data_IF_801456013240
#
_entry.id   IF_801456013240
#
_cell.length_a   1.000
_cell.length_b   1.000
_cell.length_c   1.000
_cell.angle_alpha   90.00
_cell.angle_beta   90.00
_cell.angle_gamma   90.00
#
_symmetry.space_group_name_H-M   'P 1'
#
loop_
_entity.id
_entity.type
_entity.pdbx_description
1 polymer ?
#
# COMPACT_ATOMS: atom_id res chain seq x y z
N UNK A 1 4.26 20.01 8.86
CA UNK A 1 4.23 18.85 9.13
C UNK A 1 2.91 17.71 8.53
N UNK A 2 3.15 16.71 7.80
CA UNK A 2 2.47 15.88 7.61
C UNK A 2 2.07 14.75 8.28
N UNK A 3 1.06 13.96 8.81
CA UNK A 3 0.56 13.56 9.41
C UNK A 3 0.99 11.83 8.95
N UNK A 4 1.04 11.37 7.81
CA UNK A 4 1.74 10.13 7.01
C UNK A 4 3.29 10.28 7.37
N UNK A 5 3.42 9.50 8.26
CA UNK A 5 5.04 9.13 8.56
C UNK A 5 4.99 7.67 8.95
N UNK A 6 6.90 7.70 8.50
CA UNK A 6 7.02 6.44 8.29
C UNK A 6 6.76 5.17 9.24
N UNK A 7 6.34 5.19 10.91
CA UNK A 7 6.35 4.85 11.96
C UNK A 7 5.07 4.89 11.73
N UNK A 8 4.01 5.71 11.36
CA UNK A 8 2.50 5.64 11.35
C UNK A 8 2.05 4.42 10.06
N UNK A 9 2.73 4.45 8.81
CA UNK A 9 2.49 3.12 7.99
C UNK A 9 3.49 1.90 8.61
N UNK A 10 4.29 1.97 9.20
CA UNK A 10 4.43 0.46 9.96
C UNK A 10 3.88 0.05 10.80
N UNK A 11 3.41 1.11 11.98
CA UNK A 11 2.33 0.46 12.56
C UNK A 11 1.07 -0.04 12.02
N UNK A 12 0.46 0.94 10.62
CA UNK A 12 -0.75 0.34 10.42
C UNK A 12 0.07 -1.41 9.66
N UNK A 13 0.77 -1.48 9.13
CA UNK A 13 1.34 -2.72 8.57
C UNK A 13 1.73 -3.68 9.70
N UNK A 14 1.88 -3.74 11.02
CA UNK A 14 1.76 -4.14 11.55
C UNK A 14 0.69 -4.58 12.41
N UNK A 15 -0.31 -3.46 12.43
CA UNK A 15 -1.88 -4.09 13.01
C UNK A 15 -2.49 -4.93 11.56
N UNK A 16 -1.57 -4.82 10.67
CA UNK A 16 -2.81 -5.64 9.36
C UNK A 16 -2.47 -6.91 9.23
N UNK A 17 -1.04 -7.20 10.01
CA UNK A 17 -0.61 -8.79 9.88
C UNK A 17 -1.05 -9.91 9.75
N UNK A 18 -2.48 -10.04 11.12
CA UNK A 18 -3.22 -11.18 11.20
C UNK A 18 -4.00 -11.33 9.80
N UNK A 19 -4.62 -10.07 9.42
CA UNK A 19 -5.18 -10.73 8.69
C UNK A 19 -4.34 -10.81 7.42
N UNK A 20 -3.48 -10.30 7.01
CA UNK A 20 -2.79 -10.81 5.62
C UNK A 20 -1.98 -12.36 5.68
N UNK A 21 -1.70 -12.52 7.10
CA UNK A 21 -1.26 -13.79 7.05
C UNK A 21 -2.34 -14.81 6.93
N UNK A 22 -3.75 -14.55 7.58
CA UNK A 22 -5.21 -15.46 7.24
C UNK A 22 -5.10 -15.50 6.01
N UNK A 23 -5.47 -14.37 4.94
CA UNK A 23 -5.74 -14.59 3.76
C UNK A 23 -4.19 -15.11 2.71
N UNK A 24 -2.95 -14.74 3.30
CA UNK A 24 -1.96 -15.60 2.53
C UNK A 24 -2.25 -17.12 2.68
N UNK A 25 -2.99 -17.57 3.90
CA UNK A 25 -3.16 -18.76 4.25
C UNK A 25 -4.16 -19.70 3.50
N UNK A 26 -5.11 -18.59 2.57
CA UNK A 26 -5.78 -19.39 1.68
C UNK A 26 -4.96 -19.33 0.58
N UNK A 27 -4.28 -19.36 0.04
CA UNK A 27 -3.50 -19.41 -0.90
C UNK A 27 -2.85 -20.85 -1.17
N UNK A 28 -3.49 -21.51 -2.18
CA UNK A 28 -3.30 -22.65 -2.69
C UNK A 28 -1.57 -23.28 -3.53
N UNK A 29 -1.07 -22.30 -3.95
CA UNK A 29 0.20 -21.92 -4.93
C UNK A 29 1.06 -20.58 -4.57
N UNK A 30 2.15 -20.93 -4.79
CA UNK A 30 3.05 -19.19 -4.56
C UNK A 30 3.90 -19.38 -3.73
N UNK A 31 4.07 -17.70 -3.06
CA UNK A 31 4.55 -17.91 -1.59
C UNK A 31 3.13 -17.68 -1.18
N UNK A 32 3.92 -17.68 0.41
CA UNK A 32 2.71 -17.68 1.86
C UNK A 32 3.16 -16.20 2.57
N UNK A 33 3.26 -15.10 0.95
CA UNK A 33 3.52 -13.73 2.30
C UNK A 33 3.74 -12.77 0.75
N UNK A 34 3.71 -11.91 1.31
CA UNK A 34 3.50 -10.27 0.13
C UNK A 34 4.55 -9.45 0.35
N UNK A 35 4.70 -8.98 -0.64
CA UNK A 35 5.51 -7.41 -0.50
C UNK A 35 4.68 -6.39 -0.53
N UNK A 36 4.58 -5.37 0.76
CA UNK A 36 4.28 -4.18 1.03
C UNK A 36 4.55 -3.02 0.74
N UNK A 37 3.94 -1.90 -0.53
CA UNK A 37 4.48 -0.76 -1.04
C UNK A 37 3.76 0.18 -0.40
N UNK A 38 4.15 1.54 0.35
CA UNK A 38 3.54 2.80 0.41
C UNK A 38 4.32 3.66 -0.27
N UNK A 39 3.22 4.77 -0.36
CA UNK A 39 3.82 6.09 -0.99
C UNK A 39 2.49 7.35 -0.38
N UNK A 40 2.91 8.35 -0.33
CA UNK A 40 2.41 9.52 0.16
C UNK A 40 3.15 10.09 0.59
N UNK A 41 2.17 11.59 0.66
CA UNK A 41 2.07 13.20 1.23
C UNK A 41 3.27 12.97 2.08
N UNK A 42 4.19 13.44 2.47
CA UNK A 42 5.27 13.27 3.28
C UNK A 42 6.16 12.21 3.26
N UNK A 43 6.14 11.16 2.70
CA UNK A 43 7.03 9.62 2.26
C UNK A 43 7.75 10.07 1.38
N UNK A 44 9.18 10.63 1.22
CA UNK A 44 10.30 10.44 0.50
C UNK A 44 10.66 9.71 -0.61
N UNK A 45 10.77 8.69 0.16
CA UNK A 45 10.94 7.17 -0.58
C UNK A 45 9.61 6.08 -0.68
N UNK A 46 9.25 5.44 -1.13
CA UNK A 46 8.05 4.17 -0.94
C UNK A 46 8.89 3.69 -0.16
N UNK A 47 7.80 3.11 1.23
CA UNK A 47 7.96 2.14 2.27
C UNK A 47 8.06 0.91 1.76
N UNK A 48 9.06 -0.12 1.77
CA UNK A 48 8.37 -1.24 1.73
C UNK A 48 8.62 -2.46 2.44
N UNK A 49 7.68 -3.04 2.57
CA UNK A 49 7.76 -4.15 3.95
C UNK A 49 7.70 -5.65 3.50
N UNK A 50 8.48 -6.47 3.28
CA UNK A 50 8.32 -7.79 3.21
C UNK A 50 7.42 -8.28 4.11
N UNK A 51 6.66 -9.10 4.15
CA UNK A 51 5.52 -10.28 5.13
C UNK A 51 5.74 -11.47 4.28
N UNK A 52 6.61 -12.34 5.25
CA UNK A 52 6.55 -13.66 4.84
C UNK A 52 7.17 -14.23 3.85
N UNK A 53 7.64 -13.66 2.93
CA UNK A 53 8.32 -14.20 1.74
C UNK A 53 9.91 -14.54 1.87
N UNK A 54 10.52 -15.89 1.87
CA UNK A 54 11.82 -16.63 1.83
C UNK A 54 12.29 -16.04 0.70
N UNK A 55 13.93 -16.20 0.52
CA UNK A 55 14.70 -15.69 -0.84
C UNK A 55 14.57 -17.01 -1.32
N UNK A 56 14.43 -18.34 -0.53
CA UNK A 56 13.90 -19.18 -1.27
C UNK A 56 12.56 -19.33 -2.17
N UNK A 57 11.78 -18.91 -1.76
CA UNK A 57 10.50 -18.76 -2.43
C UNK A 57 10.43 -17.47 -3.88
N UNK A 58 11.41 -16.41 -3.60
CA UNK A 58 12.02 -15.42 -4.37
C UNK A 58 12.52 -16.39 -5.66
N UNK A 59 13.32 -17.39 -5.35
CA UNK A 59 14.32 -18.07 -6.06
C UNK A 59 13.53 -18.83 -7.06
N UNK A 60 12.34 -19.56 -6.11
CA UNK A 60 11.62 -20.51 -6.97
C UNK A 60 10.59 -20.68 -7.70
N UNK A 61 9.61 -19.18 -7.35
CA UNK A 61 8.62 -18.45 -7.56
C UNK A 61 9.41 -17.45 -9.47
N UNK A 62 10.97 -17.33 -9.09
CA UNK A 62 11.45 -16.66 -10.36
C UNK A 62 10.60 -14.90 -10.43
N UNK A 63 10.15 -14.69 -9.82
CA UNK A 63 9.14 -13.49 -9.79
C UNK A 63 10.03 -12.22 -8.58
N UNK A 64 10.44 -11.75 -8.83
CA UNK A 64 10.67 -10.28 -7.80
C UNK A 64 9.53 -9.35 -7.77
N UNK A 65 8.75 -9.91 -6.63
CA UNK A 65 7.42 -9.52 -5.67
C UNK A 65 7.84 -7.87 -5.61
N UNK A 66 9.02 -7.64 -4.86
CA UNK A 66 8.85 -6.48 -4.72
C UNK A 66 9.03 -5.31 -5.85
N UNK A 67 9.47 -5.79 -6.91
CA UNK A 67 9.78 -4.91 -7.52
C UNK A 67 8.12 -4.56 -8.45
N UNK A 68 7.47 -5.60 -8.15
CA UNK A 68 5.99 -6.07 -9.27
C UNK A 68 5.55 -5.10 -7.80
N UNK A 69 5.78 -4.91 -7.06
CA UNK A 69 4.50 -4.03 -5.81
C UNK A 69 4.68 -2.49 -6.34
N UNK A 70 6.21 -2.53 -6.81
CA UNK A 70 7.04 -0.93 -6.71
C UNK A 70 6.27 -0.48 -8.38
N UNK A 71 6.19 -1.38 -8.93
CA UNK A 71 5.87 -1.23 -10.35
C UNK A 71 4.20 -0.48 -10.62
N UNK A 72 3.77 -1.03 -9.95
CA UNK A 72 2.20 -0.87 -9.69
C UNK A 72 1.76 0.05 -8.92
N UNK A 73 2.79 0.91 -7.73
CA UNK A 73 2.19 1.40 -7.10
C UNK A 73 2.69 3.15 -7.88
N UNK A 74 3.52 3.01 -8.71
CA UNK A 74 4.18 4.36 -9.54
C UNK A 74 2.95 4.85 -9.84
N UNK A 75 2.30 4.11 -11.36
CA UNK A 75 1.36 4.91 -11.93
C UNK A 75 0.18 5.08 -10.79
N UNK A 76 -0.63 4.40 -9.41
CA UNK A 76 -1.41 4.31 -9.42
C UNK A 76 -1.65 5.98 -8.17
N UNK A 77 0.11 5.94 -7.73
CA UNK A 77 0.26 7.11 -7.16
C UNK A 77 -0.16 8.35 -8.00
N UNK A 78 0.69 8.69 -8.72
CA UNK A 78 0.65 9.60 -10.18
C UNK A 78 -1.39 9.91 -10.49
N UNK A 79 -1.81 8.84 -10.60
CA UNK A 79 -3.18 9.14 -10.98
C UNK A 79 -4.35 8.96 -10.08
N UNK A 80 -3.70 8.71 -8.75
CA UNK A 80 -4.27 8.59 -7.51
C UNK A 80 -5.81 7.83 -8.18
N UNK A 81 -5.30 6.70 -8.59
CA UNK A 81 -6.65 5.16 -8.84
C UNK A 81 -5.78 3.84 -8.40
N UNK A 82 -6.91 2.92 -8.53
CA UNK A 82 -6.29 1.67 -8.35
C UNK A 82 -5.42 1.22 -9.44
N UNK A 83 -4.90 0.13 -9.53
CA UNK A 83 -3.86 -0.13 -10.56
C UNK A 83 -4.96 -1.07 -11.43
N UNK A 84 -6.12 -2.18 -10.92
CA UNK A 84 -7.47 -2.01 -11.83
C UNK A 84 -7.84 -1.24 -12.55
N UNK A 85 -8.44 -0.06 -12.09
CA UNK A 85 -8.80 0.58 -12.38
C UNK A 85 -8.08 2.09 -13.92
N UNK A 86 -6.53 2.00 -13.75
CA UNK A 86 -6.47 2.24 -14.81
C UNK A 86 -5.44 1.14 -15.68
N UNK A 87 -5.82 -0.63 -15.74
CA UNK A 87 -5.50 -1.57 -16.35
C UNK A 87 -6.74 -1.60 -17.57
N UNK A 88 -7.74 -1.20 -16.60
CA UNK A 88 -9.30 -1.95 -17.55
C UNK A 88 -9.84 -0.74 -17.76
N UNK A 89 -10.31 0.21 -17.28
CA UNK A 89 -11.05 1.59 -17.70
C UNK A 89 -10.25 2.34 -18.36
N UNK A 90 -8.63 2.74 -17.99
CA UNK A 90 -7.98 4.38 -18.30
C UNK A 90 -6.67 3.27 -18.97
N UNK A 91 -6.57 2.67 -19.76
CA UNK A 91 -5.07 2.27 -19.95
C UNK A 91 -4.33 3.16 -20.15
N UNK A 92 -4.96 3.81 -21.17
CA UNK A 92 -4.43 5.55 -22.09
C UNK A 92 -3.35 6.26 -21.05
N UNK A 93 -3.73 6.29 -19.78
CA UNK A 93 -3.09 6.81 -18.24
C UNK A 93 -2.02 6.23 -18.43
N UNK A 94 -1.66 5.11 -19.08
CA UNK A 94 -0.63 3.91 -18.59
C UNK A 94 1.11 4.96 -19.33
N UNK A 95 2.12 5.18 -18.95
CA UNK A 95 3.16 5.63 -20.10
C UNK A 95 3.61 4.25 -20.54
N UNK A 96 4.84 4.46 -21.55
CA UNK A 96 5.15 2.99 -21.96
C UNK A 96 5.60 2.61 -21.39
N UNK A 97 5.78 1.14 -21.29
CA UNK A 97 6.53 -0.02 -20.22
C UNK A 97 6.24 0.10 -18.83
N UNK A 98 5.21 0.82 -18.56
CA UNK A 98 4.90 0.67 -17.31
C UNK A 98 3.95 -0.91 -17.07
N UNK A 99 3.77 -1.26 -15.65
CA UNK A 99 3.24 -2.54 -15.58
C UNK A 99 1.75 -2.75 -15.82
N UNK A 100 1.67 -4.17 -16.55
CA UNK A 100 0.56 -4.40 -16.86
C UNK A 100 -0.31 -5.20 -15.94
N UNK A 101 0.55 -5.55 -14.91
CA UNK A 101 -0.12 -5.72 -14.03
C UNK A 101 -1.08 -5.40 -13.41
N UNK A 102 -2.63 -5.99 -13.00
CA UNK A 102 -4.08 -5.17 -13.07
C UNK A 102 -4.56 -5.23 -11.88
N UNK A 103 -3.87 -5.81 -10.60
CA UNK A 103 -4.18 -5.73 -9.45
C UNK A 103 -3.16 -5.83 -8.46
N UNK A 104 -3.68 -4.72 -7.29
CA UNK A 104 -2.83 -4.84 -6.10
C UNK A 104 -2.56 -3.21 -5.55
N UNK A 105 -2.45 -2.56 -6.24
CA UNK A 105 -2.50 -1.28 -6.06
C UNK A 105 -3.65 -0.53 -5.89
N UNK A 106 -3.79 0.16 -4.52
CA UNK A 106 -5.04 0.75 -4.28
C UNK A 106 -4.52 2.38 -3.85
N UNK A 107 -5.62 3.50 -4.92
CA UNK A 107 -5.41 5.16 -3.97
C UNK A 107 -7.01 5.28 -4.00
N UNK A 108 -6.92 6.37 -3.49
CA UNK A 108 -8.35 7.01 -3.74
C UNK A 108 -8.29 8.43 -3.33
N UNK A 109 -7.77 9.03 -4.54
CA UNK A 109 -7.41 10.37 -5.08
C UNK A 109 -5.89 10.37 -4.68
N UNK A 110 -5.62 11.64 -4.61
CA UNK A 110 -3.78 12.32 -4.35
C UNK A 110 -3.55 11.32 -2.75
N UNK A 111 -2.20 11.34 -2.70
CA UNK A 111 -1.54 11.28 -1.55
C UNK A 111 -1.73 10.42 0.09
N UNK A 112 -2.00 9.24 -0.77
CA UNK A 112 -1.63 8.25 -0.20
C UNK A 112 -1.87 6.76 -1.38
N UNK A 113 -1.03 5.46 -1.80
CA UNK A 113 -0.91 4.60 -2.33
C UNK A 113 -0.67 3.57 -1.12
N UNK A 114 -1.20 2.53 -1.61
CA UNK A 114 -0.86 1.19 -1.27
C UNK A 114 -0.80 0.09 -2.61
N UNK A 115 0.49 -0.76 -2.58
CA UNK A 115 0.49 -1.82 -3.73
C UNK A 115 1.07 -2.65 -2.77
N UNK A 116 0.65 -3.99 -3.24
CA UNK A 116 0.53 -5.66 -2.67
C UNK A 116 1.07 -6.38 -4.11
N UNK A 117 1.98 -6.88 -3.68
CA UNK A 117 2.70 -8.28 -4.68
C UNK A 117 2.86 -9.70 -3.97
N UNK A 118 2.11 -10.48 -4.06
CA UNK A 118 3.09 -11.92 -3.84
C UNK A 118 1.55 -13.23 -4.01
N UNK A 119 0.12 -12.82 -4.00
CA UNK A 119 -0.50 -14.01 -3.95
C UNK A 119 -1.65 -13.28 -5.67
N UNK A 120 -2.68 -14.18 -5.15
CA UNK A 120 -3.41 -13.79 -6.55
C UNK A 120 -3.70 -12.26 -6.81
N UNK A 121 -4.04 -11.49 -7.46
CA UNK A 121 -4.32 -10.03 -7.59
C UNK A 121 -5.64 -9.42 -6.93
N UNK A 122 -6.53 -10.33 -6.78
CA UNK A 122 -7.66 -10.32 -5.66
C UNK A 122 -7.48 -10.18 -4.25
N UNK A 123 -6.74 -11.37 -4.00
CA UNK A 123 -6.06 -10.94 -3.02
C UNK A 123 -5.20 -10.10 -2.23
N UNK A 124 -4.10 -10.22 -3.07
CA UNK A 124 -2.95 -8.52 -3.24
C UNK A 124 -4.06 -7.05 -2.65
N UNK A 125 -5.03 -6.98 -3.87
CA UNK A 125 -6.12 -5.81 -3.82
C UNK A 125 -6.60 -6.00 -2.32
N UNK A 126 -7.48 -6.28 -1.85
CA UNK A 126 -7.70 -7.18 -0.39
C UNK A 126 -6.70 -6.82 0.27
N UNK A 127 -5.73 -7.05 0.53
CA UNK A 127 -4.60 -6.56 1.80
C UNK A 127 -4.38 -5.34 1.31
N UNK A 128 -4.14 -4.56 -0.20
CA UNK A 128 -3.78 -3.23 0.34
C UNK A 128 -4.66 -2.14 1.07
N UNK A 129 -6.05 -2.50 0.75
CA UNK A 129 -7.24 -1.79 1.08
C UNK A 129 -6.69 -2.12 1.93
N UNK A 130 -6.87 -3.41 3.17
CA UNK A 130 -6.46 -2.91 4.66
C UNK A 130 -6.02 -2.62 5.35
N UNK A 131 -4.62 -2.15 4.59
CA UNK A 131 -3.78 -1.34 4.73
C UNK A 131 -3.52 0.23 4.20
N UNK A 132 -4.62 0.05 3.52
CA UNK A 132 -5.00 1.95 3.09
C UNK A 132 -5.98 2.39 4.33
N UNK A 133 -7.10 1.35 4.50
CA UNK A 133 -7.91 2.06 5.45
C UNK A 133 -7.19 1.77 7.29
N UNK A 134 -6.63 0.97 7.32
CA UNK A 134 -6.02 0.98 8.52
C UNK A 134 -5.01 2.49 8.75
N UNK A 135 -4.39 2.82 7.55
CA UNK A 135 -3.65 4.03 7.84
C UNK A 135 -4.46 5.13 7.74
N UNK A 136 -5.64 5.75 6.99
CA UNK A 136 -6.89 6.11 7.39
C UNK A 136 -7.26 6.70 8.73
N UNK A 137 -7.36 5.32 9.49
CA UNK A 137 -7.90 5.04 10.35
C UNK A 137 -6.87 5.68 11.67
N UNK A 138 -5.94 5.60 11.31
CA UNK A 138 -4.48 6.19 12.18
C UNK A 138 -4.46 7.49 12.31
N UNK A 139 -4.46 8.04 11.29
CA UNK A 139 -4.60 9.81 11.28
C UNK A 139 -5.41 9.87 11.57
N UNK A 140 -6.74 9.21 11.38
CA UNK A 140 -8.30 10.30 12.15
C UNK A 140 -8.03 10.17 13.12
N UNK A 141 -7.75 8.95 13.92
CA UNK A 141 -7.39 8.88 15.53
C UNK A 141 -6.08 10.13 16.31
N UNK A 142 -5.47 10.07 15.46
CA UNK A 142 -4.33 11.00 15.88
C UNK A 142 -4.78 12.43 15.70
N UNK A 143 -6.06 12.78 14.75
CA UNK A 143 -6.49 14.14 14.93
C UNK A 143 -7.75 14.39 15.92
N UNK A 144 -8.51 13.02 16.28
CA UNK A 144 -9.26 13.56 17.67
C UNK A 144 -8.61 13.22 18.34
N UNK A 145 -7.92 12.79 18.80
CA UNK A 145 -6.96 12.69 20.56
C UNK A 145 -6.18 14.40 20.38
N UNK A 146 -5.90 15.06 19.17
CA UNK A 146 -5.45 16.18 19.62
C UNK A 146 -6.64 16.95 19.49
N UNK A 147 -8.11 16.74 18.73
CA UNK A 147 -8.96 17.93 19.09
C UNK A 147 -9.49 17.96 20.96
N UNK A 148 -9.44 16.31 21.59
CA UNK A 148 -9.97 15.59 22.62
C UNK A 148 -8.32 16.87 23.80
N UNK A 149 -7.72 16.32 23.50
CA UNK A 149 -6.78 17.54 24.03
C UNK A 149 -6.77 18.98 23.92
N UNK A 150 -7.50 19.46 23.28
CA UNK A 150 -7.63 20.87 22.45
C UNK A 150 -6.46 21.39 21.74
N UNK A 151 -5.82 20.25 21.67
CA UNK A 151 -4.50 21.00 20.40
C UNK A 151 -4.48 20.68 19.00
N UNK A 152 -3.99 22.04 18.66
CA UNK A 152 -3.87 21.87 16.83
C UNK A 152 -3.34 21.00 16.53
N UNK A 153 -3.08 19.74 15.92
CA UNK A 153 -2.86 18.27 15.50
C UNK A 153 -1.94 18.92 13.89
N UNK A 154 -2.58 20.05 13.67
CA UNK A 154 -1.80 20.27 12.22
C UNK A 154 -1.05 21.22 12.24
N UNK A 155 -1.08 21.67 13.15
CA UNK A 155 0.10 22.80 13.85
C UNK A 155 -0.27 24.48 13.56
N UNK A 156 -0.04 25.67 14.05
CA UNK A 156 -0.88 26.53 14.16
C UNK A 156 -0.73 27.74 12.20
N UNK A 157 -1.74 26.82 11.52
CA UNK A 157 -1.72 27.40 10.14
C UNK A 157 -2.37 28.90 10.42
N UNK A 158 -1.59 29.85 10.24
CA UNK A 158 -1.73 31.29 10.18
C UNK A 158 -2.23 32.31 11.14
N UNK A 159 -1.35 32.09 12.48
CA UNK A 159 -0.97 32.81 13.36
C UNK A 159 0.51 33.83 12.82
#
# INVERSE_FOLDING_TARGET
MALLTKNLVEEAIDLALPSVRAIAAKHHWGPKGVYITVSGRGIKKPIVRCVDITNEEMRKYKKNFREIALQKLAPATREGRTSNSLAGDFPWLLDYGESIYDRGAVSEGPGLTVSVSGLYGEADEAIAWIVWNIIRMLCLLFIKRGRDAGENVLGDFGQ
#
